data_IF_287804423794
#
_entry.id   IF_287804423794
#
_cell.length_a   1.000
_cell.length_b   1.000
_cell.length_c   1.000
_cell.angle_alpha   90.00
_cell.angle_beta   90.00
_cell.angle_gamma   90.00
#
_symmetry.space_group_name_H-M   'P 1'
#
loop_
_entity.id
_entity.type
_entity.pdbx_description
1 polymer ?
#
# COMPACT_ATOMS: atom_id res chain seq x y z
N UNK A 1 -7.52 -6.76 -22.41
CA UNK A 1 -8.06 -7.08 -20.52
C UNK A 1 -8.20 -5.87 -20.00
N UNK A 2 -9.31 -5.71 -19.57
CA UNK A 2 -9.58 -4.19 -18.39
C UNK A 2 -8.48 -4.42 -17.17
N UNK A 3 -7.67 -3.58 -17.16
CA UNK A 3 -6.46 -3.79 -15.97
C UNK A 3 -7.22 -3.44 -14.72
N UNK A 4 -7.65 -3.53 -13.53
CA UNK A 4 -7.95 -3.36 -12.31
C UNK A 4 -7.17 -1.92 -11.92
N UNK A 5 -7.97 -1.47 -11.92
CA UNK A 5 -7.69 0.11 -11.14
C UNK A 5 -6.74 -0.02 -9.76
N UNK A 6 -5.63 0.33 -9.34
CA UNK A 6 -4.64 -0.04 -8.17
C UNK A 6 -5.47 0.88 -7.78
N UNK A 7 -5.93 1.01 -6.22
CA UNK A 7 -6.57 2.55 -5.69
C UNK A 7 -5.39 2.53 -4.61
N UNK A 8 -4.99 3.70 -3.81
CA UNK A 8 -4.35 4.32 -3.29
C UNK A 8 -4.92 3.68 -1.78
N UNK A 9 -3.94 3.54 -0.70
CA UNK A 9 -3.67 2.47 -0.05
C UNK A 9 -2.27 2.85 0.72
N UNK A 10 -2.79 3.25 2.52
CA UNK A 10 -1.52 3.13 3.17
C UNK A 10 -2.13 2.54 4.51
N UNK A 11 -0.38 1.51 4.94
CA UNK A 11 -1.06 0.90 5.81
C UNK A 11 0.34 0.86 7.11
N UNK A 12 -0.08 0.64 8.18
CA UNK A 12 1.32 0.37 9.49
C UNK A 12 1.57 -1.01 9.91
N UNK A 13 2.88 -1.08 9.61
CA UNK A 13 3.38 -3.03 10.57
C UNK A 13 2.91 -2.22 12.21
N UNK A 14 2.38 -3.39 12.63
CA UNK A 14 1.97 -3.20 13.85
C UNK A 14 2.70 -4.29 15.04
N UNK A 15 3.37 -3.54 16.11
CA UNK A 15 4.07 -4.14 16.98
C UNK A 15 3.36 -5.28 17.29
N UNK A 16 4.38 -6.85 17.42
CA UNK A 16 4.07 -7.74 18.67
C UNK A 16 3.16 -8.45 17.73
N UNK A 17 2.93 -8.38 15.79
CA UNK A 17 2.44 -9.30 15.11
C UNK A 17 3.54 -9.34 13.96
N UNK A 18 4.12 -9.59 14.22
CA UNK A 18 5.17 -10.01 13.37
C UNK A 18 5.18 -12.27 13.26
N UNK A 19 4.41 -12.90 12.58
CA UNK A 19 3.84 -14.01 12.48
C UNK A 19 5.17 -15.27 11.67
N UNK A 20 6.11 -14.00 10.90
CA UNK A 20 6.93 -14.60 10.06
C UNK A 20 7.48 -13.68 9.38
N UNK A 21 9.11 -13.82 9.74
CA UNK A 21 10.15 -12.70 9.14
C UNK A 21 10.16 -12.42 7.33
N UNK A 22 10.24 -13.56 6.77
CA UNK A 22 10.22 -13.92 5.24
C UNK A 22 10.09 -14.87 4.74
N UNK A 23 10.21 -14.80 3.60
CA UNK A 23 9.82 -15.99 2.68
C UNK A 23 8.08 -16.75 2.29
N UNK A 24 6.82 -16.15 2.50
CA UNK A 24 6.81 -14.42 3.07
C UNK A 24 7.15 -13.69 3.76
N UNK A 25 7.66 -12.58 4.41
CA UNK A 25 6.85 -12.00 5.32
C UNK A 25 5.46 -12.01 5.77
N UNK A 26 5.06 -12.18 7.26
CA UNK A 26 3.69 -12.57 7.29
C UNK A 26 3.40 -11.66 8.59
N UNK A 27 2.83 -10.43 8.43
CA UNK A 27 2.61 -9.32 9.43
C UNK A 27 1.45 -8.86 9.92
N UNK A 28 1.03 -8.49 10.77
CA UNK A 28 -0.21 -8.04 11.02
C UNK A 28 0.07 -6.03 10.91
N UNK A 29 -0.95 -5.59 9.93
CA UNK A 29 -0.86 -4.29 9.76
C UNK A 29 -2.07 -3.52 9.79
N UNK A 30 -2.11 -2.78 10.23
CA UNK A 30 -3.20 -1.31 10.51
C UNK A 30 -4.05 -0.70 8.88
N UNK A 31 -4.59 -0.62 8.12
CA UNK A 31 -4.93 -0.04 6.78
C UNK A 31 -5.37 1.66 7.50
N UNK A 32 -4.35 2.50 7.44
CA UNK A 32 -4.57 3.92 7.93
C UNK A 32 -5.35 4.30 6.84
N UNK A 33 -5.81 4.28 5.73
CA UNK A 33 -6.37 5.02 4.58
C UNK A 33 -6.01 4.41 3.87
N UNK A 34 -7.14 4.96 2.57
CA UNK A 34 -7.47 3.72 1.26
C UNK A 34 -8.14 2.87 1.08
N UNK A 35 -7.60 2.25 0.32
CA UNK A 35 -8.10 0.45 0.28
C UNK A 35 -7.28 -0.03 -0.11
N UNK A 36 -6.73 -1.29 0.60
CA UNK A 36 -5.57 -1.87 0.35
C UNK A 36 -5.69 -3.15 -0.84
N UNK A 37 -5.54 -3.58 -1.52
CA UNK A 37 -5.80 -5.21 -2.50
C UNK A 37 -4.81 -5.99 -2.47
N UNK A 38 -5.02 -6.92 -2.57
CA UNK A 38 -3.80 -8.03 -2.64
C UNK A 38 -3.43 -8.12 -4.44
N UNK A 39 -2.17 -8.86 -4.62
CA UNK A 39 -1.65 -8.67 -5.70
C UNK A 39 -0.71 -7.21 -6.00
N UNK A 40 -0.70 -6.13 -5.33
CA UNK A 40 0.00 -5.08 -5.64
C UNK A 40 1.34 -4.51 -4.63
N UNK A 41 1.89 -4.10 -4.97
CA UNK A 41 3.71 -3.55 -5.00
C UNK A 41 3.45 -2.98 -3.94
N UNK A 42 4.06 -2.53 -2.95
CA UNK A 42 4.59 -1.92 -1.75
C UNK A 42 5.88 -1.04 -1.81
N UNK A 43 6.07 0.23 -1.48
CA UNK A 43 7.12 0.93 -1.01
C UNK A 43 7.18 1.58 0.36
N UNK A 44 8.44 1.60 0.80
CA UNK A 44 8.26 2.88 1.76
C UNK A 44 8.08 4.31 1.33
N UNK A 45 8.29 5.58 2.36
CA UNK A 45 8.61 6.68 2.00
C UNK A 45 9.07 7.14 2.82
N UNK A 46 9.83 8.30 3.27
CA UNK A 46 10.15 9.12 2.07
C UNK A 46 11.79 8.80 0.81
N UNK A 47 12.21 7.24 0.92
CA UNK A 47 13.09 6.94 -0.07
C UNK A 47 11.99 6.67 -1.04
N UNK A 48 11.23 5.93 -1.37
CA UNK A 48 10.62 4.97 -2.91
C UNK A 48 11.17 4.00 -2.67
N UNK A 49 11.40 3.28 -1.53
CA UNK A 49 12.18 2.10 -1.47
C UNK A 49 11.31 1.23 -1.71
N UNK A 50 11.25 0.42 -2.56
CA UNK A 50 10.28 -0.96 -2.94
C UNK A 50 10.65 -1.77 -1.94
N UNK A 51 9.60 -2.37 -1.57
CA UNK A 51 9.61 -3.34 -0.71
C UNK A 51 9.16 -4.52 -1.19
N UNK A 52 8.31 -4.70 -1.60
CA UNK A 52 7.60 -5.90 -2.59
C UNK A 52 6.77 -6.15 -2.73
N UNK A 53 5.89 -7.25 -2.24
CA UNK A 53 4.90 -7.32 -3.66
C UNK A 53 3.52 -8.18 -2.20
N UNK A 54 2.22 -7.21 -2.18
CA UNK A 54 1.51 -8.18 -1.50
C UNK A 54 1.02 -9.60 -1.73
N UNK A 55 0.59 -10.57 -1.58
CA UNK A 55 0.50 -11.92 -1.95
C UNK A 55 -1.21 -12.22 -1.49
N UNK A 56 -1.48 -11.87 0.17
CA UNK A 56 -2.25 -12.38 0.22
C UNK A 56 -3.32 -11.30 1.29
N UNK A 57 -3.61 -11.22 1.83
CA UNK A 57 -4.79 -10.41 3.23
C UNK A 57 -5.52 -11.66 3.25
N UNK A 58 -5.60 -11.53 5.16
CA UNK A 58 -6.07 -12.67 6.10
C UNK A 58 -7.16 -11.38 6.81
N UNK A 59 -8.67 -11.44 6.76
CA UNK A 59 -9.37 -10.49 7.46
C UNK A 59 -9.89 -11.84 8.21
N UNK A 60 -9.36 -11.93 10.13
CA UNK A 60 -10.57 -12.75 10.81
C UNK A 60 -10.18 -14.16 10.42
N UNK A 61 -9.05 -14.29 9.78
CA UNK A 61 -9.21 -16.32 9.02
C UNK A 61 -9.68 -16.32 7.79
N UNK A 62 -9.81 -15.57 7.20
CA UNK A 62 -10.38 -15.50 5.66
C UNK A 62 -9.88 -14.91 4.71
N UNK A 63 -9.72 -15.40 3.51
CA UNK A 63 -8.48 -14.32 2.65
C UNK A 63 -9.66 -14.00 2.00
N UNK A 64 -9.37 -12.30 1.89
CA UNK A 64 -9.82 -11.78 1.02
C UNK A 64 -9.19 -11.11 0.15
N UNK A 65 -9.47 -9.78 -1.23
CA UNK A 65 -9.12 -9.41 -1.81
C UNK A 65 -8.79 -7.93 -1.92
N UNK A 66 -9.80 -7.66 -0.86
CA UNK A 66 -9.65 -6.06 -0.79
C UNK A 66 -10.03 -6.06 0.39
N UNK A 67 -9.45 -4.75 1.18
CA UNK A 67 -10.00 -4.17 2.43
C UNK A 67 -9.30 -2.45 3.06
N UNK A 68 -10.86 -2.10 3.38
CA UNK A 68 -11.17 -0.58 3.82
C UNK A 68 -10.49 -0.16 4.60
N UNK A 69 -10.16 1.16 4.92
CA UNK A 69 -9.55 1.75 6.47
C UNK A 69 -9.92 1.46 7.46
N UNK A 70 -9.03 1.77 8.30
CA UNK A 70 -9.46 1.14 9.41
C UNK A 70 -9.12 0.34 10.37
N UNK A 71 -9.43 -1.06 9.26
CA UNK A 71 -9.28 -2.26 10.20
C UNK A 71 -8.00 -2.71 9.89
N UNK A 72 -7.91 -3.92 10.41
CA UNK A 72 -6.69 -4.48 11.18
C UNK A 72 -6.50 -6.25 10.79
N UNK A 73 -5.48 -6.52 10.03
CA UNK A 73 -5.43 -7.57 8.97
C UNK A 73 -3.97 -7.98 9.18
N UNK A 74 -4.04 -9.56 9.02
CA UNK A 74 -2.75 -10.29 8.79
C UNK A 74 -2.40 -9.94 7.22
N UNK A 75 -1.64 -9.90 7.12
CA UNK A 75 -0.65 -9.35 5.12
C UNK A 75 0.62 -10.29 4.91
N UNK A 76 0.52 -11.24 3.87
CA UNK A 76 1.67 -11.90 3.25
C UNK A 76 2.80 -10.82 1.94
N UNK A 77 3.93 -10.55 2.92
CA UNK A 77 4.84 -9.78 1.80
C UNK A 77 5.46 -10.40 1.02
N UNK A 78 5.70 -10.52 0.12
CA UNK A 78 6.96 -11.13 -0.76
C UNK A 78 7.93 -10.26 -0.99
N UNK A 79 9.66 -10.81 -0.38
CA UNK A 79 10.25 -9.87 -1.08
C UNK A 79 11.14 -9.56 0.12
N UNK A 80 10.63 -8.92 0.96
CA UNK A 80 11.39 -8.33 2.60
C UNK A 80 11.46 -9.29 3.43
N UNK A 81 12.39 -8.74 4.44
CA UNK A 81 12.60 -9.68 5.50
C UNK A 81 12.38 -8.13 6.83
N UNK A 82 11.52 -8.78 7.51
CA UNK A 82 10.93 -7.59 9.03
C UNK A 82 12.19 -7.99 10.30
N UNK A 83 12.50 -6.48 10.11
CA UNK A 83 14.08 -6.44 11.32
C UNK A 83 15.45 -5.66 10.35
N UNK A 84 14.60 -5.68 8.82
CA UNK A 84 16.05 -5.76 7.53
C UNK A 84 15.55 -4.07 6.87
N UNK A 85 14.27 -4.70 6.03
CA UNK A 85 14.09 -4.40 4.74
C UNK A 85 12.93 -2.99 5.28
N UNK A 86 11.71 -3.93 6.51
CA UNK A 86 10.70 -3.27 6.65
C UNK A 86 11.08 -3.36 8.04
N UNK A 87 10.46 -2.86 9.46
CA UNK A 87 10.02 -2.72 10.55
C UNK A 87 9.09 -2.61 11.17
N UNK A 88 8.58 -2.46 12.64
CA UNK A 88 7.03 -2.26 13.08
C UNK A 88 7.18 -0.65 13.09
N UNK A 89 5.86 -0.51 13.17
CA UNK A 89 5.89 0.99 13.08
C UNK A 89 6.26 1.33 11.83
N UNK A 90 6.36 0.75 11.33
CA UNK A 90 6.87 1.35 8.98
C UNK A 90 5.21 1.56 8.55
N UNK A 91 5.06 2.93 7.46
CA UNK A 91 4.48 3.45 6.69
C UNK A 91 4.46 2.60 5.60
N UNK A 92 3.84 1.80 4.97
CA UNK A 92 3.88 1.33 3.50
C UNK A 92 2.94 1.88 2.79
N UNK A 93 3.11 1.96 1.47
CA UNK A 93 2.42 2.86 0.07
C UNK A 93 2.37 1.49 -0.36
N UNK A 94 0.97 1.57 -1.61
CA UNK A 94 0.67 0.85 -2.64
C UNK A 94 1.22 1.84 -3.51
N UNK A 95 2.41 0.70 -4.24
CA UNK A 95 3.00 1.37 -5.85
C UNK A 95 2.16 1.65 -6.97
N UNK A 96 1.22 2.82 -6.94
CA UNK A 96 -0.04 3.26 -7.86
C UNK A 96 0.90 3.31 -9.00
N UNK A 97 0.67 2.81 -10.71
CA UNK A 97 1.29 2.64 -11.23
C UNK A 97 0.49 4.29 -12.00
N UNK A 98 1.44 4.89 -12.72
CA UNK A 98 1.38 6.38 -13.36
C UNK A 98 0.00 6.32 -14.09
N UNK A 99 -0.16 5.33 -15.11
CA UNK A 99 -1.32 5.51 -15.68
C UNK A 99 -2.58 5.43 -14.61
N UNK A 100 -2.39 5.26 -13.73
CA UNK A 100 -3.61 4.87 -12.81
C UNK A 100 -3.94 6.33 -11.96
N UNK A 101 -2.47 6.56 -10.83
CA UNK A 101 -2.86 8.25 -10.98
C UNK A 101 -3.87 9.47 -11.96
N UNK A 102 -3.18 9.34 -12.91
CA UNK A 102 -3.63 10.40 -14.14
C UNK A 102 -4.99 9.87 -14.13
N UNK A 103 -5.83 8.59 -14.32
CA UNK A 103 -7.12 8.11 -14.42
C UNK A 103 -8.01 8.66 -12.65
N UNK A 104 -6.99 8.48 -11.76
CA UNK A 104 -7.93 8.84 -10.83
C UNK A 104 -7.58 10.09 -10.45
N UNK A 105 -6.86 10.99 -10.35
CA UNK A 105 -6.78 12.69 -10.42
C UNK A 105 -8.20 13.10 -11.52
N UNK A 106 -7.67 12.52 -12.68
CA UNK A 106 -8.95 13.36 -13.60
C UNK A 106 -10.65 13.06 -13.69
N UNK A 107 -10.14 11.50 -13.05
CA UNK A 107 -12.00 11.06 -13.22
C UNK A 107 -12.43 10.40 -12.00
N UNK A 108 -11.91 10.18 -11.02
CA UNK A 108 -11.88 9.65 -9.83
C UNK A 108 -11.80 10.76 -8.46
N UNK A 109 -10.83 11.80 -8.24
CA UNK A 109 -10.81 12.46 -7.33
C UNK A 109 -11.65 13.04 -6.34
N UNK A 110 -12.63 13.39 -7.25
CA UNK A 110 -14.19 13.59 -6.44
C UNK A 110 -14.96 12.83 -5.83
N UNK A 111 -14.57 11.63 -6.41
CA UNK A 111 -15.31 10.40 -5.67
C UNK A 111 -14.28 9.64 -4.45
N UNK A 112 -13.42 10.33 -4.43
CA UNK A 112 -12.33 9.51 -3.03
C UNK A 112 -13.26 10.56 -1.62
N UNK A 113 -13.05 9.43 -0.71
CA UNK A 113 -12.96 10.40 0.01
C UNK A 113 -11.45 11.08 0.82
N UNK A 114 -12.03 11.67 1.82
CA UNK A 114 -10.34 13.08 2.42
C UNK A 114 -9.25 12.25 2.56
N UNK A 115 -9.10 10.90 3.40
CA UNK A 115 -8.08 10.32 3.72
C UNK A 115 -7.48 9.78 2.72
N UNK A 116 -8.54 9.15 1.34
CA UNK A 116 -7.51 8.67 0.24
C UNK A 116 -6.99 9.53 -0.55
N UNK A 117 -7.41 10.70 -0.50
CA UNK A 117 -6.99 12.06 -1.54
C UNK A 117 -6.06 12.19 -0.69
N UNK A 118 -5.80 12.49 0.57
CA UNK A 118 -4.28 12.84 1.47
C UNK A 118 -3.06 11.55 1.19
N UNK A 119 -3.41 10.59 1.10
CA UNK A 119 -2.51 9.60 0.65
C UNK A 119 -2.38 9.55 -1.05
N UNK A 120 -3.05 9.67 -1.81
CA UNK A 120 -2.81 9.67 -3.01
C UNK A 120 -1.92 11.30 -3.13
N UNK A 121 -2.02 12.41 -2.52
CA UNK A 121 -1.38 13.75 -2.82
C UNK A 121 0.05 13.03 -2.02
N UNK A 122 0.81 12.46 -0.60
CA UNK A 122 1.24 12.44 -0.33
C UNK A 122 2.13 11.48 -0.97
N UNK A 123 1.57 10.08 -1.92
CA UNK A 123 2.33 9.77 -2.85
C UNK A 123 2.91 9.95 -4.06
N UNK A 124 2.17 11.22 -4.79
CA UNK A 124 2.23 11.71 -5.93
C UNK A 124 3.04 12.79 -5.53
N UNK A 125 3.16 13.66 -4.57
CA UNK A 125 4.21 14.93 -4.39
C UNK A 125 5.64 13.86 -3.70
N UNK A 126 5.86 13.10 -3.12
CA UNK A 126 6.80 11.83 -3.33
C UNK A 126 7.51 11.71 -4.60
N UNK A 127 6.46 10.73 -5.53
CA UNK A 127 7.31 10.42 -6.60
C UNK A 127 7.61 11.93 -7.59
N UNK A 128 6.93 12.70 -6.89
CA UNK A 128 7.35 14.01 -8.22
C UNK A 128 8.66 14.62 -7.32
N UNK A 129 8.95 14.50 -6.25
CA UNK A 129 10.41 14.89 -6.28
C UNK A 129 11.58 14.49 -6.52
N UNK A 130 11.07 13.09 -7.26
CA UNK A 130 12.57 12.13 -7.82
C UNK A 130 11.93 12.25 -9.35
N UNK A 131 10.85 12.41 -9.99
CA UNK A 131 10.71 12.71 -11.13
C UNK A 131 9.18 13.83 -11.40
N UNK A 132 9.61 15.57 -11.03
CA UNK A 132 9.18 16.28 -11.80
C UNK A 132 7.81 16.09 -12.65
N UNK A 133 8.03 15.35 -13.78
CA UNK A 133 6.95 15.30 -14.58
C UNK A 133 6.30 14.01 -14.23
N UNK A 134 6.40 13.18 -13.48
CA UNK A 134 5.50 12.01 -12.92
C UNK A 134 4.40 12.56 -12.66
N UNK A 135 3.06 11.73 -13.76
CA UNK A 135 2.02 12.02 -13.43
C UNK A 135 1.06 13.10 -13.96
N UNK A 136 1.76 13.70 -14.98
CA UNK A 136 1.42 14.68 -15.11
C UNK A 136 0.68 14.55 -17.24
#
# INVERSE_FOLDING_TARGET
RFEKLIMPAKIRLLPDCIFRQSNPAVVGVRVLGGKLQSGVDLLLLPDGRRVGRLKQIQEKGETVHEVDAGKEVAISIEGPTVGRQIDVGDDLYVDIPERHVKVIEREMVNLLNPSMQEILEEFTTFKRREDPFWGK
#
